data_IF_487488064077
#
_entry.id   IF_487488064077
#
_cell.length_a   1.000
_cell.length_b   1.000
_cell.length_c   1.000
_cell.angle_alpha   90.00
_cell.angle_beta   90.00
_cell.angle_gamma   90.00
#
_symmetry.space_group_name_H-M   'P 1'
#
loop_
_entity.id
_entity.type
_entity.pdbx_description
1 polymer ?
#
# COMPACT_ATOMS: atom_id res chain seq x y z
N UNK A 1 7.33 6.90 -8.25
CA UNK A 1 6.68 5.42 -8.76
C UNK A 1 5.35 5.21 -8.05
N UNK A 2 4.44 4.54 -8.63
CA UNK A 2 3.32 3.56 -7.57
C UNK A 2 3.37 2.34 -8.07
N UNK A 3 2.88 1.54 -7.26
CA UNK A 3 2.57 -0.02 -7.14
C UNK A 3 1.09 -0.25 -6.88
N UNK A 4 0.45 -1.50 -7.01
CA UNK A 4 -0.76 -1.61 -6.45
C UNK A 4 -1.07 -3.11 -6.18
N UNK A 5 -0.97 -3.55 -5.34
CA UNK A 5 -1.29 -5.28 -4.88
C UNK A 5 -3.12 -5.39 -4.91
N UNK A 6 -3.41 -6.25 -5.84
CA UNK A 6 -4.79 -6.10 -5.73
C UNK A 6 -5.23 -7.73 -5.76
N UNK A 7 -6.16 -7.91 -4.56
CA UNK A 7 -6.97 -9.26 -4.57
C UNK A 7 -8.33 -9.20 -5.02
N UNK A 8 -8.11 -10.28 -6.09
CA UNK A 8 -9.65 -10.12 -6.53
C UNK A 8 -10.52 -10.86 -5.98
N UNK A 9 -9.96 -11.90 -4.95
CA UNK A 9 -10.98 -12.61 -3.85
C UNK A 9 -11.99 -11.82 -3.45
N UNK A 10 -11.32 -10.87 -2.41
CA UNK A 10 -11.71 -10.10 -1.43
C UNK A 10 -12.02 -8.34 -1.85
N UNK A 11 -11.92 -8.03 -2.95
CA UNK A 11 -11.72 -6.79 -3.54
C UNK A 11 -11.24 -6.16 -2.89
N UNK A 12 -10.26 -6.09 -2.81
CA UNK A 12 -9.26 -5.22 -1.72
C UNK A 12 -7.94 -5.15 -2.45
N UNK A 13 -7.50 -3.86 -2.11
CA UNK A 13 -6.18 -3.26 -2.92
C UNK A 13 -5.30 -2.64 -2.15
N UNK A 14 -4.35 -2.82 -1.83
CA UNK A 14 -2.87 -1.91 -1.17
C UNK A 14 -2.58 -1.00 -2.35
N UNK A 15 -2.16 0.48 -2.24
CA UNK A 15 -2.07 0.90 -3.04
C UNK A 15 -0.44 1.40 -1.95
N UNK A 16 0.54 1.71 -3.38
CA UNK A 16 2.38 2.03 -2.93
C UNK A 16 2.54 3.10 -3.74
N UNK A 17 3.09 4.22 -3.10
CA UNK A 17 3.17 5.35 -3.88
C UNK A 17 4.98 5.89 -3.01
N UNK A 18 5.79 5.71 -4.23
CA UNK A 18 7.08 6.34 -3.94
C UNK A 18 6.87 8.04 -4.41
N UNK A 19 7.08 9.36 -3.90
CA UNK A 19 7.51 10.40 -4.26
C UNK A 19 8.98 10.85 -4.41
N UNK A 20 9.15 11.38 -5.49
CA UNK A 20 10.52 12.17 -5.61
C UNK A 20 10.49 13.25 -5.00
N UNK A 21 9.76 13.99 -4.97
CA UNK A 21 9.69 15.25 -3.83
C UNK A 21 9.87 14.64 -1.88
N UNK A 22 9.91 13.26 -1.59
CA UNK A 22 9.81 12.54 -0.48
C UNK A 22 10.87 11.90 -0.39
N UNK A 23 12.20 11.67 -1.04
CA UNK A 23 12.68 10.63 -0.52
C UNK A 23 13.09 9.84 0.64
N UNK A 24 12.88 8.54 0.04
CA UNK A 24 12.87 7.54 1.60
C UNK A 24 11.78 7.37 2.35
N UNK A 25 10.44 8.39 1.99
CA UNK A 25 9.14 7.62 2.51
C UNK A 25 8.08 7.06 1.69
N UNK A 26 7.89 6.01 1.91
CA UNK A 26 6.72 4.91 1.27
C UNK A 26 5.20 5.72 1.71
N UNK A 27 4.29 6.14 0.97
CA UNK A 27 3.15 6.48 1.06
C UNK A 27 2.21 5.00 0.61
N UNK A 28 1.17 4.49 1.71
CA UNK A 28 0.33 3.45 1.16
C UNK A 28 -1.12 3.54 1.89
N UNK A 29 -1.60 2.65 1.48
CA UNK A 29 -3.54 3.23 1.31
C UNK A 29 -4.05 1.44 1.11
N UNK A 30 -5.28 1.47 1.90
CA UNK A 30 -5.46 -0.17 2.08
C UNK A 30 -7.07 0.69 1.81
N UNK A 31 -7.31 0.08 0.82
CA UNK A 31 -9.12 0.39 -0.07
C UNK A 31 -9.62 -0.68 -0.37
N UNK A 32 -10.68 -0.59 -0.82
CA UNK A 32 -11.76 -1.73 -1.85
C UNK A 32 -11.13 -1.30 -3.39
N UNK A 33 -10.83 -2.32 -4.21
CA UNK A 33 -11.22 -1.98 -5.77
C UNK A 33 -12.03 -1.26 -6.35
N UNK A 34 -13.48 -1.15 -5.57
CA UNK A 34 -14.55 -0.07 -5.67
C UNK A 34 -14.35 1.18 -5.32
N UNK A 35 -13.36 1.21 -3.98
CA UNK A 35 -13.00 2.45 -3.78
C UNK A 35 -12.64 3.80 -4.76
N UNK A 36 -12.95 5.09 -4.64
CA UNK A 36 -12.09 5.93 -5.24
C UNK A 36 -10.41 5.98 -4.13
N UNK A 37 -9.71 5.98 -4.60
CA UNK A 37 -8.37 6.57 -3.83
C UNK A 37 -8.70 7.13 -2.82
N UNK A 38 -8.59 7.76 -2.22
CA UNK A 38 -8.87 8.93 -0.89
C UNK A 38 -7.39 9.37 -0.95
N UNK A 39 -7.52 10.90 -0.60
CA UNK A 39 -5.99 11.46 -0.49
C UNK A 39 -5.40 11.12 0.96
N UNK A 40 -6.27 9.84 1.93
CA UNK A 40 -5.75 9.78 3.08
C UNK A 40 -4.89 8.93 2.94
N UNK A 41 -3.28 9.07 2.35
CA UNK A 41 -1.80 8.09 2.90
C UNK A 41 -1.76 8.12 3.95
N UNK A 42 -1.09 6.97 4.45
CA UNK A 42 -0.32 6.60 5.57
C UNK A 42 1.15 6.71 4.81
N UNK A 43 2.51 7.20 6.08
CA UNK A 43 3.44 6.92 5.29
C UNK A 43 4.67 6.44 6.51
N UNK A 44 5.40 5.47 5.56
CA UNK A 44 6.63 5.40 6.87
C UNK A 44 7.65 5.59 5.97
N UNK A 45 8.55 5.07 6.65
CA UNK A 45 10.30 4.91 6.32
C UNK A 45 10.11 4.03 5.16
N UNK A 46 11.05 4.03 4.12
CA UNK A 46 11.39 3.13 2.72
C UNK A 46 12.27 1.91 3.53
N UNK A 47 12.67 2.40 4.23
CA UNK A 47 14.02 1.69 4.70
C UNK A 47 13.53 0.81 5.92
N UNK A 48 11.89 0.84 6.56
CA UNK A 48 11.59 0.13 7.54
C UNK A 48 10.41 -1.14 6.50
N UNK A 49 10.55 -0.94 5.41
CA UNK A 49 9.51 -1.57 4.48
C UNK A 49 10.31 -2.80 3.83
N UNK A 50 10.23 -4.31 4.25
CA UNK A 50 10.53 -5.12 3.91
C UNK A 50 9.63 -6.37 3.44
N UNK A 51 10.38 -7.50 2.12
CA UNK A 51 9.08 -8.46 1.86
C UNK A 51 8.27 -8.82 2.85
N UNK A 52 8.93 -9.03 3.50
CA UNK A 52 7.70 -9.61 4.88
C UNK A 52 6.59 -8.75 5.39
N UNK A 53 7.00 -7.46 5.16
CA UNK A 53 6.43 -6.58 5.65
C UNK A 53 4.80 -6.32 4.68
N UNK A 54 5.15 -6.69 3.51
CA UNK A 54 4.16 -6.75 2.58
C UNK A 54 3.66 -8.31 2.57
N UNK A 55 4.17 -9.07 2.94
CA UNK A 55 3.28 -10.44 2.95
C UNK A 55 2.56 -10.28 4.26
N UNK A 56 3.40 -9.80 5.11
CA UNK A 56 2.30 -9.51 6.55
C UNK A 56 0.83 -8.99 6.04
N UNK A 57 1.01 -7.57 5.90
CA UNK A 57 -0.04 -6.72 4.86
C UNK A 57 -0.83 -7.40 4.39
N UNK A 58 -0.67 -8.37 3.09
CA UNK A 58 -1.35 -9.15 2.43
C UNK A 58 -2.51 -10.24 3.48
N UNK A 59 -1.34 -10.29 4.15
CA UNK A 59 -2.33 -11.66 5.06
C UNK A 59 -3.49 -10.98 6.03
N UNK A 60 -3.15 -9.89 7.02
CA UNK A 60 -3.87 -9.14 7.51
C UNK A 60 -4.94 -8.52 6.83
N UNK A 61 -4.29 -8.16 6.00
CA UNK A 61 -5.70 -6.83 5.01
C UNK A 61 -6.61 -7.77 4.01
N UNK A 62 -5.63 -8.99 3.45
CA UNK A 62 -7.06 -10.00 2.72
C UNK A 62 -7.51 -10.77 3.19
N UNK A 63 -6.99 -11.39 4.46
CA UNK A 63 -7.82 -12.32 4.95
C UNK A 63 -7.94 -13.84 4.25
#
# INVERSE_FOLDING_TARGET
DVMTIDCLRTRRRITLILHDNQPGVLLYQFVTIDDEVGDEFQGMALSEVSAQTLVDWMLDYFG
#
